data_IF_669325002391
#
_entry.id   IF_669325002391
#
_cell.length_a   1.000
_cell.length_b   1.000
_cell.length_c   1.000
_cell.angle_alpha   90.00
_cell.angle_beta   90.00
_cell.angle_gamma   90.00
#
_symmetry.space_group_name_H-M   'P 1'
#
loop_
_entity.id
_entity.type
_entity.pdbx_description
1 polymer ?
#
# COMPACT_ATOMS: atom_id res chain seq x y z
N UNK A 1 2.84 -2.08 0.22
CA UNK A 1 2.68 -1.24 -0.55
C UNK A 1 0.79 -2.25 -1.08
N UNK A 2 0.06 -1.72 -1.85
CA UNK A 2 -1.16 -2.95 -1.98
C UNK A 2 -2.16 -2.46 -3.22
N UNK A 3 -2.75 -3.41 -4.09
CA UNK A 3 -3.43 -2.88 -4.74
C UNK A 3 -5.23 -3.52 -4.35
N UNK A 4 -5.48 -2.02 -4.97
CA UNK A 4 -7.57 -2.34 -4.25
C UNK A 4 -7.82 -3.21 -5.01
N UNK A 5 -9.36 -3.15 -5.37
CA UNK A 5 -10.03 -4.23 -6.10
C UNK A 5 -10.59 -3.60 -7.14
N UNK A 6 -10.50 -2.63 -7.88
CA UNK A 6 -10.24 -2.01 -9.09
C UNK A 6 -8.96 -1.84 -9.82
N UNK A 7 -8.16 -1.93 -9.25
CA UNK A 7 -6.26 -2.53 -9.60
C UNK A 7 -5.37 -1.01 -9.60
N UNK A 8 -5.79 -0.11 -8.50
CA UNK A 8 -4.84 0.90 -8.07
C UNK A 8 -3.64 0.77 -6.91
N UNK A 9 -2.80 0.93 -7.46
CA UNK A 9 -2.03 1.11 -6.46
C UNK A 9 -2.03 1.68 -5.02
N UNK A 10 -2.35 1.66 -3.86
CA UNK A 10 -2.65 1.89 -2.50
C UNK A 10 -0.64 1.76 -1.87
N UNK A 11 -0.93 2.64 -1.42
CA UNK A 11 -0.22 3.20 0.11
C UNK A 11 -0.80 3.10 1.20
N UNK A 12 -0.42 2.10 2.11
CA UNK A 12 -0.94 1.78 3.58
C UNK A 12 -0.30 1.95 4.40
N UNK A 13 -0.48 2.70 5.60
CA UNK A 13 0.21 2.62 6.96
C UNK A 13 -0.60 1.90 7.91
N UNK A 14 -0.15 0.49 8.15
CA UNK A 14 -0.91 -0.35 8.96
C UNK A 14 -0.30 -0.45 10.17
N UNK A 15 -0.81 -1.23 11.38
CA UNK A 15 -0.34 -1.56 12.45
C UNK A 15 -0.58 -3.25 13.04
N UNK A 16 0.16 -3.87 13.39
CA UNK A 16 -0.36 -5.37 13.45
C UNK A 16 0.26 -5.80 15.17
N UNK A 17 -1.29 -6.23 15.56
CA UNK A 17 -1.26 -6.76 17.14
C UNK A 17 -2.07 -7.77 17.25
N UNK A 18 -1.73 -8.88 18.19
CA UNK A 18 -2.23 -10.09 18.61
C UNK A 18 -3.11 -10.12 16.98
N UNK A 19 -2.17 -10.95 16.19
CA UNK A 19 -3.23 -11.49 14.77
C UNK A 19 -4.16 -10.76 13.93
N UNK A 20 -4.01 -9.37 14.66
CA UNK A 20 -4.84 -8.42 13.89
C UNK A 20 -4.23 -7.18 12.87
N UNK A 21 -4.13 -7.21 11.91
CA UNK A 21 -4.11 -5.88 10.94
C UNK A 21 -4.74 -4.53 11.39
N UNK A 22 -4.50 -3.64 11.78
CA UNK A 22 -5.41 -2.64 11.98
C UNK A 22 -4.81 -1.58 10.60
N UNK A 23 -5.54 -1.28 9.42
CA UNK A 23 -4.99 -0.28 8.78
C UNK A 23 -5.44 0.96 9.66
N UNK A 24 -4.37 2.21 9.69
CA UNK A 24 -4.40 3.28 9.99
C UNK A 24 -4.78 4.48 8.76
N UNK A 25 -3.95 4.55 7.99
CA UNK A 25 -4.48 5.15 6.86
C UNK A 25 -3.83 4.57 5.14
N UNK A 26 -4.97 4.38 4.35
CA UNK A 26 -4.69 4.18 2.78
C UNK A 26 -4.87 5.41 2.11
N UNK A 27 -4.34 5.83 1.01
CA UNK A 27 -4.27 6.73 -0.26
C UNK A 27 -3.82 5.66 -1.57
N UNK A 28 -3.93 6.26 -2.32
CA UNK A 28 -3.76 6.20 -3.98
C UNK A 28 -1.99 6.63 -3.80
N UNK A 29 -1.56 5.48 -4.42
CA UNK A 29 0.20 5.76 -4.88
C UNK A 29 -0.35 7.42 -5.86
N UNK A 30 1.32 7.91 -5.14
CA UNK A 30 1.60 8.81 -6.13
C UNK A 30 2.55 8.15 -7.72
N UNK A 31 2.53 8.62 -9.20
CA UNK A 31 2.82 7.93 -10.05
C UNK A 31 4.32 7.59 -9.35
N UNK A 32 5.58 8.21 -9.00
CA UNK A 32 6.58 7.88 -8.40
C UNK A 32 6.68 6.73 -7.58
N UNK A 33 6.14 6.65 -6.76
CA UNK A 33 5.62 5.48 -5.58
C UNK A 33 4.71 4.47 -6.57
N UNK A 34 4.29 4.20 -7.47
CA UNK A 34 3.64 3.27 -7.99
C UNK A 34 4.58 3.26 -9.14
N UNK A 35 5.69 3.72 -9.65
CA UNK A 35 6.57 3.16 -10.41
C UNK A 35 7.62 2.47 -9.46
N UNK A 36 8.05 2.81 -8.07
CA UNK A 36 9.31 2.06 -7.38
C UNK A 36 8.45 1.01 -6.88
N UNK A 37 7.02 0.77 -6.72
CA UNK A 37 6.37 -0.65 -6.37
C UNK A 37 6.98 -1.99 -7.38
N UNK A 38 6.46 -1.15 -8.82
CA UNK A 38 6.41 -1.66 -10.15
C UNK A 38 7.83 -2.21 -10.19
N UNK A 39 9.04 -1.85 -10.27
CA UNK A 39 10.32 -1.75 -10.15
C UNK A 39 10.91 -2.74 -9.70
N UNK A 40 9.73 -3.07 -8.58
CA UNK A 40 10.03 -4.30 -7.46
C UNK A 40 11.38 -4.00 -6.46
N UNK A 41 11.28 -2.47 -6.40
CA UNK A 41 12.63 -1.85 -5.45
C UNK A 41 12.61 -1.89 -4.42
N UNK A 42 11.87 -2.75 -3.49
CA UNK A 42 11.15 -2.61 -2.00
C UNK A 42 11.94 -3.50 -1.02
#
# INVERSE_FOLDING_TARGET
MGISANGRVLVLTHTERHDRIRIISCRKATVRERRFYEEGSF
#
